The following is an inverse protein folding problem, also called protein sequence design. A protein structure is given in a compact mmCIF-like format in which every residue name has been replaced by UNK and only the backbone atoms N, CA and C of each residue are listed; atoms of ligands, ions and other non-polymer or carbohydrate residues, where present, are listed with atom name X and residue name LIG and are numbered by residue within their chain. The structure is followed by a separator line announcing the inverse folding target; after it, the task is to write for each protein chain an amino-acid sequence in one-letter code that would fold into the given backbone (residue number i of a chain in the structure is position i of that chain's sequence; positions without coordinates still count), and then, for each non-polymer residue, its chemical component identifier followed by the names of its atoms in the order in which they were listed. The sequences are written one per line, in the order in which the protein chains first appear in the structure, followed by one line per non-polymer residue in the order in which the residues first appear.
data_IF_277174015031
#
_entry.id   IF_277174015031
#
_cell.length_a   1.000
_cell.length_b   1.000
_cell.length_c   1.000
_cell.angle_alpha   90.00
_cell.angle_beta   90.00
_cell.angle_gamma   90.00
#
_symmetry.space_group_name_H-M   'P 1'
#
loop_
_entity.id
_entity.type
_entity.pdbx_description
1 polymer ?
#
# COMPACT_ATOMS: atom_id res chain seq x y z
N UNK A 1 -45.40 56.31 -37.88
CA UNK A 1 -46.12 54.54 -37.06
C UNK A 1 -45.47 53.49 -38.26
N UNK A 2 -44.63 52.92 -37.66
CA UNK A 2 -44.14 52.28 -36.69
C UNK A 2 -43.18 51.36 -36.24
N UNK A 3 -42.43 51.85 -35.04
CA UNK A 3 -41.39 51.19 -34.37
C UNK A 3 -41.78 49.90 -34.61
N UNK A 4 -40.87 48.69 -34.63
CA UNK A 4 -40.85 47.36 -34.18
C UNK A 4 -39.61 46.88 -34.29
N UNK A 5 -38.92 47.10 -32.57
CA UNK A 5 -38.09 46.39 -32.58
C UNK A 5 -38.51 45.15 -31.62
N UNK A 6 -37.42 44.11 -31.08
CA UNK A 6 -37.42 43.51 -30.78
C UNK A 6 -38.45 41.72 -31.63
N UNK A 7 -37.76 40.96 -31.81
CA UNK A 7 -36.86 39.92 -30.17
C UNK A 7 -36.34 38.61 -30.76
N UNK A 8 -34.95 38.69 -31.32
CA UNK A 8 -34.50 37.68 -29.79
C UNK A 8 -35.19 36.17 -30.04
N UNK A 9 -33.94 35.59 -30.70
CA UNK A 9 -34.02 34.16 -31.13
C UNK A 9 -32.95 33.24 -31.11
N UNK A 10 -31.73 34.07 -30.78
CA UNK A 10 -29.98 33.08 -31.39
C UNK A 10 -30.10 31.88 -30.05
N UNK A 11 -30.77 31.13 -30.15
CA UNK A 11 -30.90 29.83 -29.32
C UNK A 11 -29.25 29.43 -30.27
N UNK A 12 -28.10 29.46 -30.28
CA UNK A 12 -27.01 28.73 -30.22
C UNK A 12 -26.77 27.74 -29.51
N UNK A 13 -26.14 26.75 -29.85
CA UNK A 13 -25.63 25.55 -28.76
C UNK A 13 -25.23 26.04 -27.93
N UNK A 14 -25.77 26.42 -26.39
CA UNK A 14 -24.83 27.06 -25.44
C UNK A 14 -23.65 26.03 -25.48
N UNK A 15 -22.23 26.32 -25.56
CA UNK A 15 -21.06 25.62 -25.34
C UNK A 15 -21.35 24.34 -24.11
N UNK A 16 -21.29 23.46 -24.14
CA UNK A 16 -21.13 22.55 -22.69
C UNK A 16 -20.14 22.97 -22.10
N UNK A 17 -19.88 23.95 -21.10
CA UNK A 17 -18.83 24.11 -20.14
C UNK A 17 -17.92 22.80 -19.72
N UNK A 18 -16.89 22.25 -20.20
CA UNK A 18 -16.15 21.37 -19.78
C UNK A 18 -15.68 21.88 -18.60
N UNK A 19 -16.23 20.71 -17.39
CA UNK A 19 -15.32 20.74 -16.27
C UNK A 19 -14.73 19.05 -15.87
N UNK A 20 -13.66 19.28 -15.38
CA UNK A 20 -12.50 19.59 -15.55
C UNK A 20 -11.35 18.45 -15.88
N UNK A 21 -10.99 18.58 -16.71
CA UNK A 21 -9.99 17.61 -17.28
C UNK A 21 -8.14 17.30 -16.51
N UNK A 22 -8.09 18.52 -15.89
CA UNK A 22 -7.12 18.86 -14.57
C UNK A 22 -7.21 18.66 -13.46
N UNK A 23 -8.47 18.69 -13.08
CA UNK A 23 -8.64 17.81 -12.16
C UNK A 23 -8.78 16.29 -11.97
N UNK A 24 -9.54 16.07 -12.21
CA UNK A 24 -9.82 14.29 -12.59
C UNK A 24 -7.88 14.01 -12.99
N UNK A 25 -7.26 14.35 -13.98
CA UNK A 25 -5.68 14.00 -13.57
C UNK A 25 -4.75 14.65 -12.66
N UNK A 26 -5.13 15.51 -11.77
CA UNK A 26 -4.65 15.76 -10.56
C UNK A 26 -5.00 14.39 -9.92
N UNK A 27 -5.75 13.96 -9.33
CA UNK A 27 -6.85 12.72 -8.63
C UNK A 27 -5.85 12.25 -9.00
N UNK A 28 -5.79 11.68 -10.43
CA UNK A 28 -5.64 10.53 -10.51
C UNK A 28 -4.02 10.26 -9.89
N UNK A 29 -3.01 11.30 -10.32
CA UNK A 29 -1.58 11.72 -10.11
C UNK A 29 -1.61 11.55 -8.51
N UNK A 30 -2.50 12.32 -7.45
CA UNK A 30 -1.97 11.93 -6.00
C UNK A 30 -2.68 10.43 -5.65
N UNK A 31 -3.77 9.65 -6.15
CA UNK A 31 -4.21 8.33 -5.88
C UNK A 31 -2.92 7.44 -5.97
N UNK A 32 -1.95 8.25 -7.38
CA UNK A 32 -1.23 6.94 -7.93
C UNK A 32 -0.12 6.88 -7.07
N UNK A 33 0.27 7.94 -6.55
CA UNK A 33 1.51 8.63 -5.74
C UNK A 33 1.04 7.98 -4.37
N UNK A 34 0.20 7.68 -3.74
CA UNK A 34 -0.29 7.02 -2.17
C UNK A 34 -0.28 5.29 -2.50
N UNK A 35 -0.79 5.13 -3.67
CA UNK A 35 -0.59 3.63 -3.96
C UNK A 35 0.78 2.85 -4.23
N UNK A 36 1.75 4.07 -4.74
CA UNK A 36 2.76 3.49 -5.02
C UNK A 36 3.88 3.71 -3.00
N UNK A 37 3.30 4.46 -2.40
CA UNK A 37 4.12 4.87 -1.23
C UNK A 37 3.61 3.58 -0.12
N UNK A 38 2.27 3.54 -0.11
CA UNK A 38 1.29 2.18 0.61
C UNK A 38 2.33 0.86 -0.02
N UNK A 39 2.44 0.70 -1.44
CA UNK A 39 3.17 -0.33 -2.05
C UNK A 39 4.87 -0.88 -1.22
N UNK A 40 5.67 0.38 -1.39
CA UNK A 40 6.63 0.77 -0.93
C UNK A 40 7.16 0.07 0.71
N UNK A 41 6.16 0.72 1.26
CA UNK A 41 6.46 0.47 2.73
C UNK A 41 5.49 -1.26 2.83
N UNK A 42 4.32 -1.62 2.07
CA UNK A 42 4.51 -3.19 2.48
C UNK A 42 5.53 -3.72 2.18
N UNK A 43 6.14 -3.36 1.00
CA UNK A 43 7.27 -4.08 0.47
C UNK A 43 8.34 -4.30 1.44
N UNK A 44 8.90 -2.97 1.80
CA UNK A 44 9.93 -2.85 2.39
C UNK A 44 9.43 -3.36 4.35
N UNK A 45 8.18 -4.04 4.88
CA UNK A 45 7.63 -4.66 6.06
C UNK A 45 7.78 -5.98 5.69
N UNK A 46 8.09 -6.83 4.37
CA UNK A 46 8.00 -8.14 4.03
C UNK A 46 9.06 -7.97 3.66
N UNK A 47 9.72 -7.47 3.42
CA UNK A 47 11.12 -8.07 2.94
C UNK A 47 12.19 -7.90 4.36
N UNK A 48 11.79 -7.03 5.25
CA UNK A 48 11.98 -7.21 6.87
C UNK A 48 11.82 -8.66 7.64
N UNK A 49 10.78 -8.94 7.72
CA UNK A 49 10.27 -10.23 8.49
C UNK A 49 10.85 -11.69 7.28
N UNK A 50 10.86 -11.51 6.03
CA UNK A 50 11.59 -12.48 5.42
C UNK A 50 12.89 -12.39 5.58
N UNK A 51 13.64 -11.58 5.48
CA UNK A 51 15.27 -11.34 5.85
C UNK A 51 15.57 -12.08 6.99
N UNK A 52 14.60 -12.11 8.16
CA UNK A 52 14.57 -12.19 9.65
C UNK A 52 14.70 -13.80 9.41
N UNK A 53 13.58 -13.97 8.73
CA UNK A 53 12.97 -15.86 8.44
C UNK A 53 13.61 -16.54 8.11
N UNK A 54 15.07 -15.63 7.03
CA UNK A 54 16.17 -16.37 6.41
C UNK A 54 17.47 -16.55 7.30
N UNK A 55 17.44 -15.35 7.80
CA UNK A 55 18.55 -15.76 8.90
C UNK A 55 18.66 -16.80 10.01
N UNK A 56 17.20 -16.40 10.66
CA UNK A 56 16.69 -17.70 11.51
C UNK A 56 17.12 -18.93 10.98
N UNK A 57 16.79 -19.52 9.52
CA UNK A 57 16.59 -21.01 8.84
C UNK A 57 18.32 -20.86 8.70
N UNK A 58 19.00 -19.92 8.56
CA UNK A 58 20.18 -20.64 7.83
C UNK A 58 21.55 -20.14 9.14
N UNK A 59 21.13 -19.97 10.87
CA UNK A 59 21.49 -19.57 11.96
C UNK A 59 22.57 -18.33 11.67
N UNK A 60 22.18 -17.36 11.45
CA UNK A 60 23.03 -16.47 10.89
C UNK A 60 23.70 -16.15 12.02
N UNK A 61 24.43 -15.50 12.47
CA UNK A 61 25.67 -15.32 13.34
C UNK A 61 25.05 -14.06 13.88
N UNK A 62 24.10 -14.16 15.51
CA UNK A 62 23.46 -13.13 16.06
C UNK A 62 24.19 -12.30 16.63
N UNK A 63 25.45 -12.31 16.95
CA UNK A 63 26.19 -11.18 17.08
C UNK A 63 27.26 -10.39 16.43
N UNK A 64 25.98 -10.35 14.92
CA UNK A 64 26.37 -8.99 13.82
C UNK A 64 25.14 -8.22 14.08
N UNK A 65 25.52 -7.20 13.75
CA UNK A 65 24.81 -5.77 14.33
C UNK A 65 23.44 -6.10 13.57
N UNK A 66 24.19 -5.77 12.21
CA UNK A 66 22.80 -6.52 10.70
C UNK A 66 21.52 -7.66 11.69
N UNK A 67 22.11 -8.68 11.34
CA UNK A 67 21.29 -9.63 11.97
C UNK A 67 20.88 -9.49 13.55
N UNK A 68 21.03 -8.60 14.13
CA UNK A 68 20.35 -8.50 15.67
C UNK A 68 19.55 -6.94 14.88
N UNK A 69 19.43 -6.07 14.18
CA UNK A 69 18.61 -5.32 13.69
C UNK A 69 17.34 -5.85 12.63
N UNK A 70 17.50 -6.50 11.82
CA UNK A 70 16.77 -7.39 11.42
C UNK A 70 15.51 -7.59 12.43
N UNK A 71 16.13 -8.63 13.07
CA UNK A 71 15.20 -9.25 14.20
C UNK A 71 14.61 -7.97 15.25
N UNK A 72 14.96 -7.29 15.51
CA UNK A 72 14.64 -6.06 16.40
C UNK A 72 12.88 -5.85 15.67
N UNK A 73 13.28 -5.70 14.30
CA UNK A 73 12.29 -4.87 14.01
C UNK A 73 11.25 -6.17 13.44
N UNK A 74 11.98 -7.03 13.16
CA UNK A 74 10.86 -8.49 12.78
C UNK A 74 9.93 -8.63 14.47
N UNK A 75 10.87 -8.92 14.98
CA UNK A 75 10.53 -9.01 16.33
C UNK A 75 8.61 -8.14 15.98
N UNK A 76 8.99 -6.79 16.58
CA UNK A 76 7.85 -5.65 16.38
C UNK A 76 6.97 -5.62 15.61
N UNK A 77 7.61 -6.07 14.53
CA UNK A 77 6.47 -6.13 12.98
C UNK A 77 5.75 -7.19 13.23
N UNK A 78 5.91 -8.39 14.19
CA UNK A 78 5.25 -9.66 13.97
C UNK A 78 4.36 -9.09 14.78
N UNK A 79 4.17 -8.06 15.69
CA UNK A 79 3.55 -7.68 17.08
C UNK A 79 2.12 -9.04 17.22
N UNK A 80 0.93 -9.44 17.11
CA UNK A 80 0.08 -10.33 17.57
C UNK A 80 0.68 -11.77 17.01
N UNK A 81 1.55 -11.80 15.46
CA UNK A 81 1.46 -12.72 15.28
C UNK A 81 2.36 -14.22 16.06
N UNK A 82 2.86 -13.33 17.05
CA UNK A 82 4.54 -14.29 17.46
C UNK A 82 4.15 -15.15 18.44
N UNK A 83 2.48 -15.59 18.48
CA UNK A 83 2.53 -16.75 19.60
C UNK A 83 1.32 -16.98 19.19
N UNK A 84 0.81 -17.37 17.91
CA UNK A 84 -0.40 -17.94 17.15
C UNK A 84 -0.10 -19.24 17.03
N UNK A 85 1.22 -20.12 16.89
CA UNK A 85 1.22 -21.03 16.98
C UNK A 85 3.07 -21.27 17.82
N UNK A 86 3.00 -22.78 18.26
CA UNK A 86 4.38 -22.28 19.61
C UNK A 86 4.57 -23.60 19.21
N UNK A 87 5.38 -24.21 18.70
CA UNK A 87 5.98 -25.56 18.21
C UNK A 87 7.70 -25.17 19.23
N UNK A 88 8.15 -26.54 19.63
CA UNK A 88 9.25 -26.72 20.56
C UNK A 88 10.31 -26.05 19.95
N UNK A 89 10.41 -26.54 18.23
CA UNK A 89 11.88 -26.13 17.93
C UNK A 89 11.81 -24.03 17.51
N UNK A 90 12.54 -24.18 17.64
CA UNK A 90 13.00 -22.48 17.45
C UNK A 90 13.02 -22.09 16.07
N UNK A 91 13.37 -22.60 14.98
CA UNK A 91 13.60 -22.53 13.56
C UNK A 91 12.01 -22.42 13.56
N UNK A 92 11.55 -23.23 13.48
CA UNK A 92 9.34 -23.73 13.16
C UNK A 92 9.07 -22.50 13.85
N UNK A 93 9.08 -22.40 14.93
CA UNK A 93 8.59 -21.42 15.74
C UNK A 93 8.80 -20.25 14.65
N UNK A 94 9.66 -19.23 14.56
CA UNK A 94 10.04 -18.45 13.89
C UNK A 94 9.42 -18.24 12.44
N UNK A 95 9.16 -19.28 11.50
CA UNK A 95 9.38 -19.94 10.30
C UNK A 95 7.76 -19.58 10.62
N UNK A 96 7.06 -20.18 10.98
CA UNK A 96 5.43 -19.98 11.06
C UNK A 96 5.03 -18.65 11.83
N UNK A 97 5.33 -18.27 12.84
CA UNK A 97 4.72 -16.89 13.25
C UNK A 97 5.03 -16.13 12.29
N UNK A 98 6.42 -15.52 11.73
CA UNK A 98 6.81 -14.43 11.32
C UNK A 98 6.54 -14.69 9.50
N UNK A 99 6.22 -16.18 8.93
CA UNK A 99 5.88 -16.73 7.76
C UNK A 99 4.30 -16.32 7.70
N UNK A 100 3.53 -16.43 8.70
CA UNK A 100 2.00 -16.01 8.62
C UNK A 100 2.27 -14.61 8.84
N UNK A 101 2.81 -13.59 9.90
CA UNK A 101 2.68 -12.43 9.95
C UNK A 101 3.34 -11.65 8.22
N UNK A 102 4.29 -12.31 7.81
CA UNK A 102 5.14 -12.10 6.24
C UNK A 102 3.94 -11.71 5.02
N UNK A 103 3.10 -13.20 5.43
CA UNK A 103 2.04 -13.57 4.27
C UNK A 103 0.61 -12.17 4.64
N UNK A 104 0.25 -12.29 5.48
CA UNK A 104 -0.77 -11.34 6.06
C UNK A 104 -0.86 -10.05 5.56
N UNK A 105 0.80 -9.26 5.92
CA UNK A 105 1.19 -8.22 4.87
C UNK A 105 0.97 -7.85 3.67
N UNK A 106 1.73 -9.48 3.22
CA UNK A 106 2.02 -9.07 1.37
C UNK A 106 0.34 -8.97 0.89
N UNK A 107 -0.41 -10.11 1.51
CA UNK A 107 -1.65 -10.28 1.13
C UNK A 107 -2.54 -8.79 1.44
N UNK A 108 -2.61 -8.14 2.37
CA UNK A 108 -3.13 -7.44 3.32
C UNK A 108 -3.03 -5.73 2.33
N UNK A 109 -1.56 -5.43 1.92
CA UNK A 109 -0.84 -4.34 1.33
C UNK A 109 -0.82 -4.44 -0.17
N UNK A 110 -1.41 -5.82 -0.75
CA UNK A 110 -1.63 -5.87 -1.91
C UNK A 110 -2.99 -5.47 -2.17
N UNK A 111 -3.65 -6.05 -1.69
CA UNK A 111 -5.39 -5.24 -1.28
C UNK A 111 -5.35 -4.11 -1.03
N UNK A 112 -4.65 -3.47 0.11
CA UNK A 112 -4.67 -1.95 0.10
C UNK A 112 -4.46 -1.21 -0.92
N UNK A 113 -3.20 -1.82 -1.49
CA UNK A 113 -3.20 -0.66 -2.92
C UNK A 113 -3.66 -0.91 -3.93
N UNK A 114 -4.59 -2.13 -4.40
CA UNK A 114 -5.53 -2.24 -5.43
C UNK A 114 -6.98 -1.39 -4.86
N UNK A 115 -7.55 -1.27 -3.50
CA UNK A 115 -8.36 -0.86 -3.20
C UNK A 115 -7.75 1.08 -3.47
N UNK A 116 -6.97 1.38 -2.91
CA UNK A 116 -6.10 2.97 -2.93
C UNK A 116 -6.79 2.85 -4.94
N UNK A 117 -5.99 1.98 -5.43
CA UNK A 117 -6.20 2.13 -6.85
C UNK A 117 -7.27 2.64 -7.67
N UNK A 118 -8.37 1.76 -6.88
CA UNK A 118 -9.70 2.35 -7.31
C UNK A 118 -10.72 3.41 -7.23
N UNK A 119 -9.99 4.28 -6.54
CA UNK A 119 -9.80 5.50 -6.40
C UNK A 119 -10.11 6.39 -6.84
N UNK A 120 -8.96 6.52 -8.35
CA UNK A 120 -8.12 6.62 -9.20
C UNK A 120 -9.23 7.61 -10.12
#
# INVERSE_FOLDING_TARGET
MTRVDSTKGQDGPRPRRPLPAGAAAARRRTVGVLATAVSVATTLVVAILAVHIVFVAFEANTANDIVRWFGERAHDLCWQFKDVFQPSDRKLDVAVNYGLACLVYLVGGRILVALIRRLA
#
